data_IF_132224856065
#
_entry.id   IF_132224856065
#
_cell.length_a   1.000
_cell.length_b   1.000
_cell.length_c   1.000
_cell.angle_alpha   90.00
_cell.angle_beta   90.00
_cell.angle_gamma   90.00
#
_symmetry.space_group_name_H-M   'P 1'
#
loop_
_entity.id
_entity.type
_entity.pdbx_description
1 polymer ?
#
# COMPACT_ATOMS: atom_id res chain seq x y z
N UNK A 1 26.14 5.49 18.01
CA UNK A 1 25.01 5.06 17.06
C UNK A 1 23.46 5.24 17.25
N UNK A 2 22.30 6.17 16.28
CA UNK A 2 21.48 6.50 17.07
C UNK A 2 20.46 5.20 16.81
N UNK A 3 20.29 4.81 18.01
CA UNK A 3 18.24 3.62 18.01
C UNK A 3 17.48 4.37 16.69
N UNK A 4 17.26 3.79 16.10
CA UNK A 4 16.34 4.51 15.09
C UNK A 4 14.97 3.83 15.45
N UNK A 5 14.33 4.56 16.12
CA UNK A 5 13.34 3.38 17.03
C UNK A 5 12.08 3.42 15.80
N UNK A 6 11.74 2.27 15.56
CA UNK A 6 11.03 1.90 14.18
C UNK A 6 9.36 2.28 15.03
N UNK A 7 9.08 2.79 13.70
CA UNK A 7 7.68 3.38 13.49
C UNK A 7 6.92 2.19 13.28
N UNK A 8 6.16 1.06 15.01
CA UNK A 8 4.78 0.58 14.50
C UNK A 8 3.41 1.55 14.62
N UNK A 9 2.92 0.72 13.26
CA UNK A 9 1.49 1.18 13.45
C UNK A 9 0.64 0.08 13.30
N UNK A 10 -0.48 0.14 13.58
CA UNK A 10 -1.40 -0.60 12.87
C UNK A 10 -2.81 -0.07 12.01
N UNK A 11 -2.45 -0.80 11.42
CA UNK A 11 -3.19 -0.52 9.27
C UNK A 11 -3.76 -1.95 8.95
N UNK A 12 -4.99 -1.23 8.66
CA UNK A 12 -5.33 -2.52 7.81
C UNK A 12 -5.83 -3.48 8.73
N UNK A 13 -6.19 -3.63 10.19
CA UNK A 13 -6.40 -4.62 10.34
C UNK A 13 -4.23 -5.36 11.18
N UNK A 14 -3.47 -5.30 10.56
CA UNK A 14 -2.91 -5.96 10.69
C UNK A 14 -1.35 -4.77 11.33
N UNK A 15 -0.39 -5.05 12.57
CA UNK A 15 0.51 -4.80 12.59
C UNK A 15 1.79 -4.44 12.00
N UNK A 16 2.18 -3.14 11.53
CA UNK A 16 3.39 -2.80 10.88
C UNK A 16 4.47 -1.97 11.12
N UNK A 17 6.14 -2.39 10.71
CA UNK A 17 6.98 -1.85 11.10
C UNK A 17 7.55 -0.68 10.36
N UNK A 18 7.99 0.58 10.35
CA UNK A 18 8.73 1.42 9.22
C UNK A 18 9.67 2.02 9.71
N UNK A 19 10.29 2.53 8.77
CA UNK A 19 11.78 4.03 8.73
C UNK A 19 10.92 4.95 9.45
N UNK A 20 11.01 5.86 10.20
CA UNK A 20 10.75 7.09 10.97
C UNK A 20 10.66 8.14 9.81
N UNK A 21 11.30 7.69 9.11
CA UNK A 21 11.84 8.91 7.96
C UNK A 21 9.97 8.86 6.44
N UNK A 22 9.83 7.61 6.78
CA UNK A 22 8.05 7.65 6.10
C UNK A 22 6.82 8.76 6.60
N UNK A 23 6.85 9.43 6.37
CA UNK A 23 5.88 9.92 6.60
C UNK A 23 4.05 9.08 6.90
N UNK A 24 3.22 9.26 7.92
CA UNK A 24 2.06 9.15 7.99
C UNK A 24 1.16 8.18 6.92
N UNK A 25 0.97 8.56 6.01
CA UNK A 25 0.40 8.15 4.74
C UNK A 25 0.84 7.26 4.00
N UNK A 26 2.73 7.79 3.87
CA UNK A 26 3.15 6.75 3.22
C UNK A 26 3.50 5.21 4.02
N UNK A 27 3.59 5.26 5.21
CA UNK A 27 3.81 3.60 5.45
C UNK A 27 2.27 2.80 5.43
N UNK A 28 0.75 4.07 5.52
CA UNK A 28 -0.30 3.41 5.12
C UNK A 28 -0.08 2.90 3.64
N UNK A 29 -0.01 3.59 3.10
CA UNK A 29 0.32 2.95 1.21
C UNK A 29 1.97 2.19 1.43
N UNK A 30 2.58 1.74 2.17
CA UNK A 30 3.56 0.24 2.38
C UNK A 30 2.83 0.11 2.72
N UNK A 31 2.17 -0.43 3.73
CA UNK A 31 1.48 -1.55 4.14
C UNK A 31 0.63 -2.05 3.89
N UNK A 32 -0.48 -1.38 2.26
CA UNK A 32 -1.27 -1.94 1.70
C UNK A 32 -0.61 -2.38 0.47
N UNK A 33 0.50 -1.58 0.04
CA UNK A 33 1.71 -1.93 -1.15
C UNK A 33 2.20 -3.50 -0.72
N UNK A 34 2.36 -4.01 0.61
CA UNK A 34 3.12 -5.29 0.94
C UNK A 34 1.77 -6.21 1.07
N UNK A 35 0.72 -5.91 0.37
CA UNK A 35 -0.14 -7.26 0.24
C UNK A 35 -0.80 -7.40 -1.18
N UNK A 36 -0.53 -8.35 -1.14
CA UNK A 36 -1.44 -8.95 -3.19
C UNK A 36 -2.58 -7.94 -3.42
N UNK A 37 -3.72 -8.59 -2.92
CA UNK A 37 -4.63 -7.82 -3.81
C UNK A 37 -4.88 -6.63 -3.67
N UNK A 38 -4.73 -5.63 -2.42
CA UNK A 38 -4.68 -4.01 -2.11
C UNK A 38 -3.41 -3.77 -3.15
N UNK A 39 -1.89 -4.27 -3.54
CA UNK A 39 -1.23 -4.05 -4.50
C UNK A 39 -1.81 -4.12 -5.66
N UNK A 40 -2.64 -4.82 -5.81
CA UNK A 40 -2.78 -5.01 -7.44
C UNK A 40 -4.16 -3.87 -7.96
N UNK A 41 -5.03 -3.75 -6.58
CA UNK A 41 -5.38 -2.40 -6.77
C UNK A 41 -5.27 -0.96 -7.37
N UNK A 42 -4.29 -1.03 -6.65
CA UNK A 42 -3.52 0.50 -6.56
C UNK A 42 -2.78 0.27 -8.14
N UNK A 43 -2.12 -0.78 -8.02
CA UNK A 43 -1.50 -0.72 -9.68
C UNK A 43 -1.90 -0.64 -10.40
N UNK A 44 -3.26 -0.96 -10.77
CA UNK A 44 -4.10 -0.91 -11.98
C UNK A 44 -4.60 0.12 -12.10
N UNK A 45 -5.16 1.06 -10.94
CA UNK A 45 -5.39 2.50 -10.98
C UNK A 45 -4.35 3.62 -11.21
N UNK A 46 -2.94 3.26 -10.86
CA UNK A 46 -2.03 4.15 -11.36
C UNK A 46 -1.64 3.67 -12.69
N UNK A 47 -1.61 2.85 -13.11
CA UNK A 47 -1.89 2.11 -14.75
C UNK A 47 -2.81 2.92 -15.56
N UNK A 48 -3.99 2.42 -15.66
CA UNK A 48 -5.26 2.79 -16.05
C UNK A 48 -5.97 4.02 -15.81
N UNK A 49 -5.75 4.28 -14.47
CA UNK A 49 -6.05 5.99 -14.15
C UNK A 49 -7.54 5.65 -12.99
N UNK A 50 -8.63 6.47 -13.21
CA UNK A 50 -9.82 6.12 -12.69
C UNK A 50 -10.51 5.11 -12.97
N UNK A 51 -11.05 4.65 -12.43
CA UNK A 51 -11.87 3.32 -12.67
C UNK A 51 -13.34 2.90 -11.59
N UNK A 52 -14.27 1.90 -12.42
CA UNK A 52 -15.50 1.85 -11.89
C UNK A 52 -14.77 0.60 -10.50
N UNK A 53 -15.59 0.11 -9.79
CA UNK A 53 -15.12 -1.01 -9.01
C UNK A 53 -15.44 -2.32 -9.80
N UNK A 54 -17.06 -2.03 -10.41
CA UNK A 54 -16.98 -3.24 -11.02
C UNK A 54 -15.92 -3.63 -12.32
N UNK A 55 -15.26 -2.69 -12.71
CA UNK A 55 -14.07 -2.56 -13.96
C UNK A 55 -12.96 -3.62 -13.14
N UNK A 56 -12.71 -3.07 -12.17
CA UNK A 56 -11.64 -3.66 -11.43
C UNK A 56 -12.03 -4.85 -10.46
N UNK A 57 -13.07 -5.37 -10.57
CA UNK A 57 -13.60 -6.72 -10.35
C UNK A 57 -13.26 -7.72 -11.48
N UNK A 58 -13.96 -7.40 -12.41
CA UNK A 58 -13.33 -7.92 -13.70
C UNK A 58 -12.12 -7.99 -14.16
N UNK A 59 -11.26 -6.93 -13.82
CA UNK A 59 -9.92 -6.91 -14.25
C UNK A 59 -8.93 -8.04 -14.06
N UNK A 60 -9.30 -7.36 -12.47
CA UNK A 60 -8.73 -8.57 -11.55
C UNK A 60 -9.12 -10.10 -11.05
N UNK A 61 -10.39 -10.88 -11.68
CA UNK A 61 -10.96 -11.53 -11.39
C UNK A 61 -11.54 -12.07 -10.04
N UNK A 62 -12.07 -11.02 -9.66
CA UNK A 62 -12.25 -10.89 -8.18
C UNK A 62 -13.86 -10.89 -7.94
N UNK A 63 -14.35 -11.52 -6.57
CA UNK A 63 -15.46 -11.31 -6.54
C UNK A 63 -16.03 -9.69 -6.13
N UNK A 64 -16.98 -9.09 -6.33
CA UNK A 64 -17.27 -7.81 -6.29
C UNK A 64 -17.42 -7.47 -5.04
N UNK A 65 -17.89 -8.16 -3.63
CA UNK A 65 -17.69 -8.09 -2.39
C UNK A 65 -16.04 -8.33 -1.87
N UNK A 66 -15.08 -8.83 -2.75
CA UNK A 66 -14.22 -8.98 -2.16
C UNK A 66 -12.90 -7.61 -2.47
N UNK A 67 -13.70 -6.55 -3.70
CA UNK A 67 -13.08 -5.65 -4.50
C UNK A 67 -14.41 -4.23 -3.39
N UNK A 68 -15.33 -4.68 -3.32
CA UNK A 68 -15.91 -3.92 -2.11
C UNK A 68 -15.03 -3.35 -0.64
N UNK A 69 -14.95 -4.83 -0.47
CA UNK A 69 -14.71 -4.66 1.13
C UNK A 69 -12.92 -3.75 0.59
N UNK A 70 -12.14 -4.00 0.11
CA UNK A 70 -10.70 -3.62 -0.46
C UNK A 70 -10.82 -2.32 -0.42
N UNK A 71 -11.32 -1.77 -1.45
CA UNK A 71 -11.76 -0.03 -1.85
C UNK A 71 -12.29 0.27 -0.53
N UNK A 72 -13.26 0.45 -0.01
CA UNK A 72 -13.52 0.95 1.40
C UNK A 72 -12.11 0.97 2.61
N UNK A 73 -11.54 0.04 2.53
CA UNK A 73 -10.36 0.14 3.54
C UNK A 73 -9.55 0.79 3.23
N UNK A 74 -9.01 0.94 1.66
CA UNK A 74 -8.16 1.76 0.92
C UNK A 74 -8.34 3.53 1.15
N UNK A 75 -10.26 3.27 0.74
CA UNK A 75 -10.56 5.03 1.25
C UNK A 75 -10.51 5.50 2.61
N UNK A 76 -11.01 4.78 3.37
CA UNK A 76 -10.71 4.43 4.91
C UNK A 76 -9.32 5.16 5.41
N UNK A 77 -8.00 4.62 4.83
CA UNK A 77 -6.81 4.60 5.04
C UNK A 77 -6.45 6.37 4.12
N UNK A 78 -7.21 7.01 3.03
CA UNK A 78 -6.82 7.97 2.31
C UNK A 78 -5.70 7.57 1.32
N UNK A 79 -5.59 6.40 0.52
CA UNK A 79 -5.16 5.68 -0.42
C UNK A 79 -5.99 5.73 -1.71
N UNK A 80 -7.14 5.84 -1.66
CA UNK A 80 -7.60 5.92 -2.59
C UNK A 80 -9.28 6.81 -2.80
N UNK A 81 -9.63 7.50 -3.50
CA UNK A 81 -10.86 8.45 -3.36
C UNK A 81 -11.79 8.00 -4.28
N UNK A 82 -13.10 8.16 -3.73
CA UNK A 82 -14.25 8.17 -4.86
C UNK A 82 -14.92 8.74 -5.09
N UNK A 83 -15.29 8.97 -6.25
CA UNK A 83 -15.70 10.21 -6.60
C UNK A 83 -17.34 10.24 -6.73
N UNK A 84 -17.63 11.36 -6.40
CA UNK A 84 -18.95 12.27 -6.67
C UNK A 84 -20.49 11.20 -8.06
N UNK A 85 -19.27 11.77 -8.75
CA UNK A 85 -20.12 11.24 -10.28
C UNK A 85 -20.77 9.91 -10.00
N UNK A 86 -21.94 9.49 -10.49
CA UNK A 86 -22.62 8.24 -10.95
C UNK A 86 -22.67 8.07 -13.00
N UNK A 87 -22.17 6.98 -12.89
CA UNK A 87 -21.22 5.92 -12.04
C UNK A 87 -19.99 6.29 -11.11
N UNK A 88 -19.73 6.31 -9.98
CA UNK A 88 -18.86 6.64 -9.25
C UNK A 88 -17.81 5.86 -9.72
N UNK A 89 -16.72 5.96 -10.06
CA UNK A 89 -15.21 6.09 -10.08
C UNK A 89 -14.41 5.80 -8.38
N UNK A 90 -12.98 4.95 -8.71
CA UNK A 90 -11.88 5.15 -7.76
C UNK A 90 -10.73 5.97 -8.50
N UNK A 91 -10.31 6.95 -7.89
CA UNK A 91 -9.18 6.99 -8.11
C UNK A 91 -7.67 6.79 -7.37
N UNK A 92 -6.42 7.13 -7.38
CA UNK A 92 -5.55 7.28 -6.14
C UNK A 92 -5.21 8.83 -5.67
N UNK A 93 -5.22 8.76 -4.68
CA UNK A 93 -5.57 9.92 -3.47
C UNK A 93 -4.31 11.42 -3.68
N UNK A 94 -3.14 10.05 -4.22
CA UNK A 94 -1.98 11.15 -4.07
C UNK A 94 -1.09 10.34 -5.61
N UNK A 95 -1.28 10.77 -6.90
CA UNK A 95 -1.00 9.19 -8.04
C UNK A 95 0.55 9.82 -7.96
N UNK A 96 1.45 10.47 -7.79
CA UNK A 96 2.67 10.70 -7.94
C UNK A 96 3.56 10.02 -6.79
N UNK A 97 2.64 10.37 -5.66
CA UNK A 97 3.69 9.84 -3.99
C UNK A 97 3.18 8.54 -4.56
N UNK A 98 2.22 7.73 -4.71
CA UNK A 98 1.93 6.37 -4.75
C UNK A 98 3.06 5.86 -5.94
N UNK A 99 3.38 6.43 -7.41
CA UNK A 99 4.16 6.02 -8.17
C UNK A 99 5.59 6.09 -7.61
N UNK A 100 6.21 6.43 -6.82
CA UNK A 100 6.91 6.86 -6.04
C UNK A 100 7.36 5.41 -5.14
N UNK A 101 6.41 5.22 -4.53
CA UNK A 101 6.35 4.15 -3.47
C UNK A 101 6.43 3.17 -4.41
N UNK A 102 5.38 3.20 -5.28
CA UNK A 102 5.83 1.93 -6.30
C UNK A 102 7.07 1.27 -6.68
N UNK A 103 7.95 2.25 -6.82
CA UNK A 103 9.67 2.15 -7.90
C UNK A 103 10.11 1.69 -6.08
N UNK A 104 9.93 2.00 -4.98
CA UNK A 104 10.39 1.27 -3.73
C UNK A 104 10.00 0.01 -3.58
N UNK A 105 8.63 -0.16 -3.89
CA UNK A 105 7.91 -1.59 -3.43
C UNK A 105 8.59 -2.67 -4.56
N UNK A 106 9.48 -2.61 -5.37
CA UNK A 106 9.41 -3.33 -6.72
C UNK A 106 10.70 -4.61 -6.12
N UNK A 107 10.35 -5.93 -6.61
CA UNK A 107 10.10 -7.35 -6.61
C UNK A 107 11.09 -7.65 -5.55
N UNK A 108 12.64 -6.97 -5.15
CA UNK A 108 13.57 -7.02 -4.12
C UNK A 108 13.41 -7.05 -3.05
N UNK A 109 12.21 -6.60 -2.45
CA UNK A 109 11.78 -5.94 -1.26
C UNK A 109 11.32 -7.17 -0.52
N UNK A 110 10.58 -7.92 -0.41
CA UNK A 110 10.52 -9.14 0.09
C UNK A 110 12.06 -9.15 1.04
N UNK A 111 13.47 -9.50 -0.11
CA UNK A 111 14.51 -9.97 0.13
C UNK A 111 15.34 -8.83 0.57
N UNK A 112 15.01 -7.19 0.17
CA UNK A 112 15.97 -6.72 0.63
C UNK A 112 15.07 -5.82 2.33
N UNK A 113 14.05 -6.38 2.46
CA UNK A 113 13.26 -5.75 3.86
C UNK A 113 13.55 -7.02 4.94
N UNK A 114 14.21 -8.40 4.12
CA UNK A 114 14.45 -9.18 5.10
C UNK A 114 16.33 -9.07 5.68
N UNK A 115 16.96 -8.52 4.58
CA UNK A 115 18.16 -8.25 4.41
C UNK A 115 18.70 -7.09 5.17
N UNK A 116 17.92 -6.09 5.54
CA UNK A 116 18.34 -4.93 6.33
C UNK A 116 17.57 -5.43 7.73
N UNK A 117 16.83 -5.93 7.70
CA UNK A 117 16.22 -6.68 9.28
C UNK A 117 17.15 -7.55 9.58
N UNK A 118 17.93 -8.61 8.65
CA UNK A 118 18.95 -9.11 9.25
C UNK A 118 20.26 -8.83 9.72
N UNK A 119 20.56 -7.92 9.03
CA UNK A 119 21.85 -6.77 9.20
C UNK A 119 21.49 -6.41 10.07
N UNK A 120 20.26 -5.62 10.32
CA UNK A 120 20.42 -4.83 11.96
C UNK A 120 20.45 -6.07 12.89
N UNK A 121 19.67 -6.48 12.89
CA UNK A 121 19.99 -7.98 13.94
C UNK A 121 21.23 -8.39 14.25
N UNK A 122 21.65 -8.82 13.38
CA UNK A 122 23.05 -9.27 13.32
C UNK A 122 24.12 -8.27 13.78
N UNK A 123 23.93 -7.20 13.11
CA UNK A 123 25.29 -6.06 13.88
C UNK A 123 24.30 -5.51 15.71
N UNK A 124 23.27 -5.88 16.04
CA UNK A 124 22.84 -5.85 17.14
C UNK A 124 23.46 -6.95 18.32
N UNK A 125 24.34 -8.55 17.81
CA UNK A 125 24.41 -9.10 18.38
C UNK A 125 26.27 -10.04 18.73
N UNK A 126 26.82 -8.84 17.33
CA UNK A 126 28.16 -8.49 17.94
C UNK A 126 28.53 -7.71 18.88
#
# INVERSE_FOLDING_TARGET
MRNDELAVERIGGRTHYFDPSFDPWERRALAFLRRETPREIIVRLHADGPKRPKALASDLDLARSTISWHVSTLAENGIVEKSDDRPMTLALNRPDRTAELLGVVSPSLPDRLVDRFVRTVDELFD
#
